data_IF_796938653785
#
_entry.id   IF_796938653785
#
_cell.length_a   1.000
_cell.length_b   1.000
_cell.length_c   1.000
_cell.angle_alpha   90.00
_cell.angle_beta   90.00
_cell.angle_gamma   90.00
#
_symmetry.space_group_name_H-M   'P 1'
#
loop_
_entity.id
_entity.type
_entity.pdbx_description
1 polymer ?
#
# COMPACT_ATOMS: atom_id res chain seq x y z
N UNK A 1 -35.02 -21.28 -15.82
CA UNK A 1 -34.54 -19.90 -16.33
C UNK A 1 -33.86 -18.80 -15.16
N UNK A 2 -34.83 -19.01 -13.52
CA UNK A 2 -34.65 -18.39 -12.72
C UNK A 2 -33.48 -18.80 -11.87
N UNK A 3 -33.18 -19.84 -11.66
CA UNK A 3 -31.84 -20.38 -11.32
C UNK A 3 -30.42 -20.54 -12.04
N UNK A 4 -30.88 -20.28 -13.35
CA UNK A 4 -29.84 -20.58 -14.12
C UNK A 4 -29.25 -18.64 -14.50
N UNK A 5 -30.42 -17.89 -14.45
CA UNK A 5 -30.03 -16.38 -14.43
C UNK A 5 -29.19 -16.09 -12.93
N UNK A 6 -29.51 -16.74 -11.38
CA UNK A 6 -28.73 -16.44 -10.85
C UNK A 6 -27.35 -16.74 -10.44
N UNK A 7 -27.32 -18.10 -11.18
CA UNK A 7 -25.59 -18.47 -11.56
C UNK A 7 -24.91 -17.44 -12.44
N UNK A 8 -25.57 -16.97 -13.41
CA UNK A 8 -24.69 -16.22 -14.13
C UNK A 8 -24.66 -14.78 -13.28
N UNK A 9 -25.65 -14.55 -12.92
CA UNK A 9 -24.85 -13.54 -11.34
C UNK A 9 -23.74 -13.25 -10.80
N UNK A 10 -23.97 -14.51 -9.57
CA UNK A 10 -22.72 -15.22 -9.26
C UNK A 10 -21.26 -14.96 -10.03
N UNK A 11 -21.41 -15.34 -10.72
CA UNK A 11 -20.31 -15.79 -11.81
C UNK A 11 -19.44 -14.53 -12.33
N UNK A 12 -20.77 -13.66 -12.43
CA UNK A 12 -20.26 -12.17 -13.01
C UNK A 12 -19.18 -11.36 -11.85
N UNK A 13 -20.04 -11.33 -11.04
CA UNK A 13 -19.52 -11.18 -9.44
C UNK A 13 -18.21 -11.31 -9.29
N UNK A 14 -17.47 -12.81 -9.90
CA UNK A 14 -16.32 -12.69 -9.46
C UNK A 14 -15.37 -12.30 -10.16
N UNK A 15 -15.55 -11.23 -11.30
CA UNK A 15 -14.81 -10.75 -11.96
C UNK A 15 -13.76 -10.03 -11.10
N UNK A 16 -12.99 -9.63 -9.91
CA UNK A 16 -11.96 -8.70 -9.69
C UNK A 16 -11.05 -7.95 -10.48
N UNK A 17 -11.79 -6.60 -11.06
CA UNK A 17 -11.05 -5.34 -11.26
C UNK A 17 -10.35 -5.16 -10.63
N UNK A 18 -8.73 -5.95 -10.54
CA UNK A 18 -7.64 -5.55 -9.68
C UNK A 18 -6.99 -3.97 -10.52
N UNK A 19 -8.13 -2.65 -10.37
CA UNK A 19 -6.36 -1.47 -10.76
C UNK A 19 -5.23 -1.93 -10.67
N UNK A 20 -4.26 -2.19 -11.26
CA UNK A 20 -2.94 -2.22 -10.68
C UNK A 20 -2.05 -0.76 -11.51
N UNK A 21 -1.90 -0.51 -10.58
CA UNK A 21 -1.31 0.78 -11.14
C UNK A 21 -0.08 0.74 -12.48
N UNK A 22 0.21 1.44 -13.57
CA UNK A 22 0.51 1.70 -14.18
C UNK A 22 2.29 1.08 -14.60
N UNK A 23 2.71 0.05 -15.10
CA UNK A 23 3.71 -0.71 -14.73
C UNK A 23 4.49 0.02 -15.58
N UNK A 24 5.44 1.21 -15.49
CA UNK A 24 6.24 2.30 -16.38
C UNK A 24 6.10 3.61 -15.97
N UNK A 25 6.65 4.59 -16.29
CA UNK A 25 6.93 6.14 -16.11
C UNK A 25 7.28 6.20 -17.66
N UNK A 26 6.86 7.46 -17.62
CA UNK A 26 6.87 8.63 -19.02
C UNK A 26 8.43 9.18 -19.36
N UNK A 27 9.02 9.06 -20.41
CA UNK A 27 10.40 9.09 -20.57
C UNK A 27 10.33 10.23 -22.39
N UNK A 28 10.54 11.60 -22.52
CA UNK A 28 10.68 12.43 -23.03
C UNK A 28 12.27 12.64 -23.07
N UNK A 29 12.51 13.00 -24.74
CA UNK A 29 13.88 13.61 -24.66
C UNK A 29 14.26 14.07 -26.32
N UNK A 30 14.77 15.29 -26.06
CA UNK A 30 15.13 15.24 -28.02
C UNK A 30 16.51 15.11 -28.57
N UNK A 31 16.55 14.46 -29.56
CA UNK A 31 17.55 13.16 -29.98
C UNK A 31 18.59 14.60 -31.04
N UNK A 32 19.67 14.37 -30.63
CA UNK A 32 20.82 15.27 -31.19
C UNK A 32 21.91 14.62 -31.75
N UNK A 33 22.65 14.70 -32.97
CA UNK A 33 23.48 13.83 -33.49
C UNK A 33 25.10 14.79 -32.69
N UNK A 34 25.95 14.23 -32.79
CA UNK A 34 27.11 15.00 -32.10
C UNK A 34 27.98 16.23 -32.59
N UNK A 35 27.37 16.61 -33.65
CA UNK A 35 27.08 18.48 -33.97
C UNK A 35 26.40 19.24 -33.11
N UNK A 36 25.33 18.49 -32.76
CA UNK A 36 24.27 19.22 -31.96
C UNK A 36 23.03 19.57 -33.07
N UNK A 37 22.90 19.19 -33.62
CA UNK A 37 21.92 19.20 -34.82
C UNK A 37 20.98 17.91 -34.53
N UNK A 38 19.36 18.90 -34.96
CA UNK A 38 18.13 17.83 -34.37
C UNK A 38 17.94 16.46 -35.43
N UNK A 39 18.31 15.34 -34.58
CA UNK A 39 17.64 14.02 -35.49
C UNK A 39 16.10 13.93 -36.08
N UNK A 40 15.61 14.71 -36.56
CA UNK A 40 13.97 14.93 -37.06
C UNK A 40 13.70 13.59 -38.09
N UNK A 41 12.14 13.16 -37.88
CA UNK A 41 11.47 12.16 -38.60
C UNK A 41 12.35 10.85 -38.71
N UNK A 42 13.17 10.32 -37.79
CA UNK A 42 14.19 8.91 -37.93
C UNK A 42 14.22 8.22 -36.90
N UNK A 43 14.27 7.15 -37.24
CA UNK A 43 13.83 5.92 -36.35
C UNK A 43 15.15 5.83 -35.91
N UNK A 44 14.67 5.77 -34.54
CA UNK A 44 16.07 5.43 -33.26
C UNK A 44 15.96 4.28 -32.49
N UNK A 45 17.20 3.86 -31.99
CA UNK A 45 16.96 3.26 -30.74
C UNK A 45 17.06 3.76 -29.35
N UNK A 46 16.50 3.19 -28.53
CA UNK A 46 16.76 3.62 -27.29
C UNK A 46 16.94 2.20 -26.80
N UNK A 47 17.98 2.45 -25.65
CA UNK A 47 18.31 1.16 -24.77
C UNK A 47 18.11 1.96 -23.25
N UNK A 48 17.55 1.45 -22.00
CA UNK A 48 17.08 1.76 -20.71
C UNK A 48 17.58 0.42 -19.99
N UNK A 49 18.62 0.94 -19.31
CA UNK A 49 18.91 0.20 -18.36
C UNK A 49 18.50 0.54 -16.45
N UNK A 50 18.04 0.04 -15.90
CA UNK A 50 17.48 0.09 -14.91
C UNK A 50 18.71 -0.84 -13.59
N UNK A 51 19.74 0.24 -12.67
CA UNK A 51 20.76 0.00 -11.87
C UNK A 51 20.40 0.11 -10.42
N UNK A 52 20.22 -1.12 -9.26
CA UNK A 52 20.37 -0.95 -8.12
C UNK A 52 21.64 -0.57 -7.16
N UNK A 53 21.62 0.33 -6.12
CA UNK A 53 22.63 0.69 -5.28
C UNK A 53 23.41 1.49 -6.06
N UNK A 54 24.01 1.48 -7.27
CA UNK A 54 25.28 1.85 -7.90
C UNK A 54 24.79 2.29 -9.23
N UNK A 55 25.22 3.74 -9.78
CA UNK A 55 25.11 4.15 -11.26
C UNK A 55 26.34 3.07 -12.11
N UNK A 56 26.62 2.01 -11.62
CA UNK A 56 27.95 1.23 -11.78
C UNK A 56 27.44 -0.36 -11.55
N UNK A 57 26.58 -0.67 -11.13
CA UNK A 57 25.80 -1.60 -11.28
C UNK A 57 25.68 -2.46 -12.29
N UNK A 58 25.34 -3.82 -12.00
CA UNK A 58 24.96 -5.05 -13.58
C UNK A 58 23.91 -4.20 -13.55
N UNK A 59 22.98 -4.02 -14.65
CA UNK A 59 21.36 -3.65 -14.57
C UNK A 59 20.56 -5.27 -14.13
N UNK A 60 19.88 -4.83 -13.45
CA UNK A 60 18.83 -5.60 -13.31
C UNK A 60 17.50 -5.65 -14.07
N UNK A 61 17.39 -4.76 -14.61
CA UNK A 61 16.10 -4.72 -15.93
C UNK A 61 17.01 -3.85 -17.11
N UNK A 62 16.95 -4.54 -18.09
CA UNK A 62 16.73 -3.52 -19.48
C UNK A 62 16.07 -3.99 -20.23
N UNK A 63 15.32 -2.50 -21.19
CA UNK A 63 14.72 -3.30 -22.38
C UNK A 63 14.92 -2.08 -23.49
N UNK A 64 14.36 -2.31 -24.60
CA UNK A 64 14.71 -1.42 -25.93
C UNK A 64 13.02 -1.28 -26.75
N UNK A 65 13.58 0.22 -26.82
CA UNK A 65 12.68 1.00 -27.76
C UNK A 65 12.91 1.58 -28.73
N UNK A 66 11.85 1.19 -30.36
CA UNK A 66 12.61 1.15 -32.07
C UNK A 66 10.93 2.43 -32.01
N UNK A 67 11.78 3.82 -31.94
CA UNK A 67 10.86 4.85 -31.98
C UNK A 67 11.18 5.66 -33.02
N UNK A 68 10.31 6.74 -33.79
CA UNK A 68 10.37 7.79 -34.23
C UNK A 68 10.76 9.04 -33.70
N UNK A 69 11.75 9.77 -33.98
CA UNK A 69 11.93 11.55 -33.49
C UNK A 69 10.78 12.38 -34.54
N UNK A 70 10.23 13.45 -33.86
CA UNK A 70 9.07 14.22 -34.32
C UNK A 70 9.95 15.51 -35.54
N UNK A 71 9.28 16.31 -35.70
CA UNK A 71 9.61 17.16 -36.77
C UNK A 71 10.85 18.41 -35.51
N UNK A 72 10.64 18.14 -34.52
CA UNK A 72 11.77 18.97 -33.22
C UNK A 72 12.12 18.35 -32.93
N UNK A 73 12.82 16.55 -33.43
CA UNK A 73 14.01 15.75 -33.00
C UNK A 73 13.25 15.18 -31.32
N UNK A 74 11.97 15.13 -31.26
CA UNK A 74 11.20 14.83 -29.61
C UNK A 74 11.14 13.10 -29.79
N UNK A 75 11.01 12.23 -29.06
CA UNK A 75 10.32 10.83 -28.57
C UNK A 75 9.87 11.14 -27.21
N UNK A 76 8.52 11.22 -27.46
CA UNK A 76 8.12 10.11 -26.16
C UNK A 76 7.54 8.64 -26.12
N UNK A 77 8.21 7.82 -25.09
CA UNK A 77 7.69 6.70 -24.68
C UNK A 77 7.73 6.22 -23.06
N UNK A 78 7.46 5.04 -22.49
CA UNK A 78 6.89 5.07 -21.58
C UNK A 78 8.08 3.59 -20.56
N UNK A 79 8.38 4.08 -20.02
CA UNK A 79 9.99 3.12 -19.58
C UNK A 79 9.08 1.75 -18.80
N UNK A 80 9.29 0.78 -19.06
CA UNK A 80 8.73 -0.49 -18.81
C UNK A 80 7.81 -1.24 -19.66
N UNK A 81 7.42 -0.35 -20.86
CA UNK A 81 6.66 -0.76 -21.72
C UNK A 81 7.45 -1.16 -23.71
N UNK A 82 8.73 -1.37 -23.48
CA UNK A 82 9.45 -1.38 -24.35
C UNK A 82 9.48 -3.18 -24.63
N UNK A 83 10.64 -3.66 -25.59
CA UNK A 83 11.26 -4.68 -25.67
C UNK A 83 11.67 -5.02 -24.46
N UNK A 84 11.72 -5.77 -23.54
CA UNK A 84 13.10 -6.16 -22.24
C UNK A 84 13.86 -7.41 -22.93
N UNK A 85 14.98 -6.72 -22.42
CA UNK A 85 16.19 -8.17 -22.72
C UNK A 85 16.76 -8.69 -21.54
N UNK A 86 16.46 -7.69 -20.30
CA UNK A 86 16.81 -8.82 -19.34
C UNK A 86 15.84 -7.92 -18.13
N UNK A 87 15.12 -9.03 -17.41
CA UNK A 87 14.28 -9.00 -16.15
C UNK A 87 13.02 -8.45 -16.70
N UNK A 88 12.18 -8.53 -15.55
CA UNK A 88 10.62 -8.05 -15.65
C UNK A 88 10.10 -6.50 -15.12
N UNK A 89 10.06 -5.59 -15.40
CA UNK A 89 9.68 -4.14 -14.75
C UNK A 89 9.13 -4.38 -13.61
N UNK A 90 7.66 -5.08 -13.70
CA UNK A 90 6.61 -5.38 -12.77
C UNK A 90 7.34 -5.98 -11.58
N UNK A 91 8.01 -6.84 -11.84
CA UNK A 91 8.78 -7.35 -11.04
C UNK A 91 10.01 -6.55 -10.21
N UNK A 92 10.33 -5.69 -10.27
CA UNK A 92 11.20 -4.66 -9.46
C UNK A 92 10.91 -4.23 -8.20
N UNK A 93 11.71 -4.64 -7.08
CA UNK A 93 11.36 -4.48 -6.15
C UNK A 93 11.89 -2.60 -5.59
N UNK A 94 11.03 -1.56 -5.66
CA UNK A 94 11.42 -0.06 -5.90
C UNK A 94 11.72 0.15 -4.11
N UNK A 95 11.48 -0.62 -3.46
CA UNK A 95 11.32 -0.43 -2.06
C UNK A 95 13.04 -0.46 -1.16
N UNK A 96 14.25 -1.17 -2.32
CA UNK A 96 15.23 -1.80 -1.88
C UNK A 96 16.54 -1.12 -2.21
N UNK A 97 16.13 0.05 -1.91
CA UNK A 97 17.06 1.52 -1.55
C UNK A 97 16.83 2.49 -3.19
N UNK A 98 18.36 2.55 -3.44
CA UNK A 98 18.43 3.71 -4.57
C UNK A 98 18.56 3.02 -5.69
N UNK A 99 17.93 3.90 -6.83
CA UNK A 99 17.77 3.38 -8.20
C UNK A 99 18.25 3.78 -9.94
N UNK A 100 18.99 3.64 -10.39
CA UNK A 100 19.39 4.62 -11.43
C UNK A 100 19.23 3.98 -12.17
N UNK A 101 19.06 4.92 -13.48
CA UNK A 101 18.78 4.80 -14.89
C UNK A 101 19.76 5.38 -15.88
N UNK A 102 20.63 4.09 -16.60
CA UNK A 102 21.47 4.22 -17.78
C UNK A 102 20.29 4.42 -19.28
N UNK A 103 20.77 5.24 -19.48
CA UNK A 103 20.34 5.12 -21.24
C UNK A 103 21.54 5.00 -22.35
N UNK A 104 21.04 5.01 -23.35
CA UNK A 104 21.67 4.19 -24.47
C UNK A 104 21.06 5.08 -25.80
N UNK A 105 21.76 5.22 -26.56
CA UNK A 105 20.77 5.99 -28.08
C UNK A 105 21.57 5.42 -28.96
N UNK A 106 21.22 4.93 -30.00
CA UNK A 106 21.73 4.51 -31.25
C UNK A 106 20.80 4.98 -32.49
N UNK A 107 21.58 5.84 -33.24
CA UNK A 107 21.06 6.63 -34.43
C UNK A 107 21.67 5.94 -35.66
N UNK A 108 22.24 4.61 -35.35
CA UNK A 108 22.12 3.94 -36.95
C UNK A 108 23.75 3.19 -36.87
N UNK A 109 24.40 4.00 -35.72
CA UNK A 109 26.04 3.62 -35.51
C UNK A 109 26.22 2.49 -34.56
N UNK A 110 25.23 1.87 -34.19
CA UNK A 110 25.40 1.74 -32.61
C UNK A 110 25.05 1.98 -31.22
N UNK A 111 24.92 1.85 -30.02
CA UNK A 111 24.03 2.53 -28.91
C UNK A 111 25.53 2.86 -28.69
N UNK A 112 25.34 4.29 -28.04
CA UNK A 112 25.78 5.31 -27.52
C UNK A 112 25.55 5.51 -25.94
N UNK A 113 26.26 5.73 -25.32
CA UNK A 113 25.73 6.13 -23.34
C UNK A 113 25.44 7.29 -23.45
N UNK A 114 24.27 7.67 -22.46
CA UNK A 114 23.93 9.04 -22.97
C UNK A 114 23.98 9.68 -21.71
N UNK A 115 24.52 9.01 -20.76
CA UNK A 115 24.74 9.14 -19.04
C UNK A 115 23.58 8.33 -18.19
N UNK A 116 23.78 7.93 -16.83
CA UNK A 116 23.20 7.79 -16.15
C UNK A 116 22.34 8.08 -15.13
N UNK A 117 21.71 8.61 -14.37
CA UNK A 117 21.03 9.21 -13.43
C UNK A 117 20.56 8.57 -12.32
N UNK A 118 20.33 9.22 -10.95
CA UNK A 118 19.71 8.58 -9.98
C UNK A 118 18.11 8.58 -10.43
N UNK A 119 17.15 7.79 -10.22
CA UNK A 119 15.84 7.54 -10.12
C UNK A 119 14.83 7.87 -8.77
N UNK A 120 14.39 9.70 -8.74
CA UNK A 120 14.12 10.23 -7.28
C UNK A 120 12.54 9.62 -7.32
N UNK A 121 12.32 10.14 -6.11
CA UNK A 121 10.97 9.87 -6.15
C UNK A 121 9.98 11.41 -6.19
N UNK A 122 9.24 11.05 -6.96
CA UNK A 122 8.10 11.90 -7.19
C UNK A 122 7.77 12.49 -6.05
N UNK A 123 7.12 13.76 -5.68
CA UNK A 123 6.01 13.88 -4.73
C UNK A 123 5.19 13.20 -4.40
N UNK A 124 3.88 12.31 -4.92
CA UNK A 124 3.40 11.87 -5.08
C UNK A 124 4.02 10.92 -4.52
N UNK A 125 4.57 9.56 -4.85
CA UNK A 125 5.58 8.50 -4.15
C UNK A 125 6.22 8.83 -2.89
N UNK A 126 5.96 10.32 -2.80
CA UNK A 126 6.84 10.49 -1.24
C UNK A 126 5.65 10.12 0.00
N UNK A 127 4.70 10.94 -0.95
CA UNK A 127 3.37 10.81 0.04
C UNK A 127 2.56 9.67 0.25
N UNK A 128 2.82 8.48 -0.84
CA UNK A 128 2.39 7.32 -0.72
C UNK A 128 3.10 6.62 0.07
N UNK A 129 4.59 6.39 0.32
CA UNK A 129 5.50 6.39 1.08
C UNK A 129 5.33 6.57 2.74
N UNK A 130 4.76 8.05 3.25
CA UNK A 130 4.09 7.51 4.18
C UNK A 130 3.20 7.28 4.59
N UNK A 131 2.14 7.13 3.90
CA UNK A 131 0.83 6.72 3.74
C UNK A 131 0.99 5.11 3.90
N UNK A 132 1.57 4.44 3.82
CA UNK A 132 2.18 3.00 3.32
C UNK A 132 3.52 2.20 4.73
N UNK A 133 3.98 3.51 5.06
CA UNK A 133 4.14 3.15 6.35
C UNK A 133 3.38 3.61 8.26
N UNK A 134 2.32 3.55 7.48
CA UNK A 134 1.42 2.79 8.28
C UNK A 134 1.55 1.57 8.63
N UNK A 135 2.25 1.30 9.56
CA UNK A 135 2.14 -0.31 9.72
C UNK A 135 0.96 -0.81 10.04
N UNK A 136 0.36 -1.67 9.36
CA UNK A 136 -1.32 -2.17 9.86
C UNK A 136 -0.83 -3.19 10.52
N UNK A 137 -0.12 -3.05 11.79
CA UNK A 137 -0.54 -3.57 13.13
C UNK A 137 -1.70 -2.84 13.27
N UNK A 138 -2.71 -3.78 13.26
CA UNK A 138 -3.60 -3.23 13.68
C UNK A 138 -3.92 -3.06 14.64
N UNK A 139 -3.76 -1.74 15.40
CA UNK A 139 -2.68 -1.31 16.99
C UNK A 139 -3.70 -2.54 17.89
N UNK A 140 -3.03 -2.71 18.88
CA UNK A 140 -3.62 -4.13 20.01
C UNK A 140 -4.01 -2.71 20.41
N UNK A 141 -5.10 -2.83 21.60
CA UNK A 141 -5.70 -2.48 22.40
C UNK A 141 -4.61 -1.32 23.77
N UNK A 142 -3.42 -2.06 24.07
CA UNK A 142 -2.40 -1.21 24.59
C UNK A 142 -2.15 0.01 24.17
N UNK A 143 -1.71 -0.17 22.80
CA UNK A 143 -1.37 0.99 21.76
C UNK A 143 -2.19 2.01 21.48
N UNK A 144 -3.24 1.81 21.27
CA UNK A 144 -4.77 2.69 21.20
C UNK A 144 -5.18 3.35 22.82
N UNK A 145 -4.85 2.66 23.95
CA UNK A 145 -4.77 3.06 25.16
C UNK A 145 -3.64 4.24 25.21
N UNK A 146 -2.12 4.17 24.95
CA UNK A 146 -1.34 5.02 25.22
C UNK A 146 -1.60 6.36 24.40
N UNK A 147 -2.13 6.04 23.23
CA UNK A 147 -2.28 7.40 22.95
C UNK A 147 -3.16 8.00 23.27
N UNK A 148 -3.99 7.43 23.74
CA UNK A 148 -5.54 8.66 24.15
C UNK A 148 -6.21 6.91 25.11
N UNK A 149 -6.75 6.98 26.28
CA UNK A 149 -7.26 6.06 27.05
C UNK A 149 -8.92 6.05 27.21
N UNK A 150 -9.33 7.44 26.21
CA UNK A 150 -10.53 7.82 26.49
C UNK A 150 -11.64 7.43 25.12
N UNK A 151 -12.75 6.58 25.60
CA UNK A 151 -13.22 5.63 24.59
C UNK A 151 -14.59 6.51 23.73
N UNK A 152 -14.34 7.67 23.96
CA UNK A 152 -14.89 9.19 23.50
C UNK A 152 -16.72 8.78 23.39
N UNK A 153 -17.65 7.97 24.70
CA UNK A 153 -18.42 8.04 24.78
C UNK A 153 -18.97 6.70 24.02
N UNK A 154 -18.23 6.36 23.26
CA UNK A 154 -18.33 4.81 22.65
C UNK A 154 -18.29 3.53 23.19
N UNK A 155 -19.48 2.50 22.80
CA UNK A 155 -19.51 1.33 23.31
C UNK A 155 -18.81 0.15 23.40
N UNK A 156 -17.86 -0.48 24.10
CA UNK A 156 -17.32 -1.68 23.66
C UNK A 156 -18.04 -2.70 23.83
N UNK A 157 -18.24 -3.47 22.49
CA UNK A 157 -19.38 -4.26 22.54
C UNK A 157 -18.81 -5.82 22.05
N UNK A 158 -19.43 -7.27 22.29
CA UNK A 158 -18.84 -8.38 22.02
C UNK A 158 -18.05 -8.69 22.98
N UNK A 159 -17.88 -7.98 24.15
CA UNK A 159 -17.09 -9.02 25.35
C UNK A 159 -17.42 -10.23 25.95
N UNK A 160 -16.53 -11.26 25.81
CA UNK A 160 -16.94 -12.35 26.27
C UNK A 160 -17.01 -12.23 27.93
N UNK A 161 -17.08 -13.43 28.70
CA UNK A 161 -17.66 -13.24 30.10
C UNK A 161 -15.70 -13.45 30.43
N UNK A 162 -15.68 -12.34 31.58
CA UNK A 162 -14.19 -12.46 32.32
C UNK A 162 -13.46 -13.99 32.98
N UNK A 163 -12.36 -14.47 32.71
CA UNK A 163 -11.65 -15.38 32.81
C UNK A 163 -10.74 -15.36 33.86
N UNK A 164 -10.36 -13.70 34.20
CA UNK A 164 -9.22 -13.09 35.10
C UNK A 164 -9.51 -12.34 35.60
N UNK A 165 -9.22 -12.28 36.57
CA UNK A 165 -9.50 -10.84 38.10
C UNK A 165 -9.52 -9.96 37.16
N UNK A 166 -8.16 -9.07 35.94
CA UNK A 166 -7.81 -7.93 35.43
C UNK A 166 -9.27 -7.77 34.18
N UNK A 167 -9.79 -8.67 33.46
CA UNK A 167 -10.46 -8.62 32.78
C UNK A 167 -12.08 -7.52 32.74
N UNK A 168 -12.53 -6.92 31.98
CA UNK A 168 -13.41 -6.05 31.84
C UNK A 168 -14.70 -6.97 31.94
N UNK A 169 -15.45 -6.71 32.50
CA UNK A 169 -16.99 -7.04 32.68
C UNK A 169 -17.95 -6.18 31.72
N UNK A 170 -18.97 -7.65 31.02
CA UNK A 170 -20.15 -6.93 30.76
C UNK A 170 -21.31 -6.44 32.12
N UNK A 171 -22.18 -5.70 31.99
CA UNK A 171 -23.18 -5.06 32.68
C UNK A 171 -23.97 -6.94 33.17
N UNK A 172 -24.14 -7.56 31.81
CA UNK A 172 -25.03 -8.55 31.99
C UNK A 172 -24.33 -9.94 32.77
N UNK A 173 -23.52 -9.58 32.75
CA UNK A 173 -22.27 -10.74 33.70
C UNK A 173 -22.65 -10.18 35.49
N UNK A 174 -22.27 -8.76 35.61
CA UNK A 174 -22.85 -8.24 36.85
C UNK A 174 -24.25 -8.53 37.60
N UNK A 175 -24.79 -8.42 36.76
CA UNK A 175 -26.34 -8.18 36.85
C UNK A 175 -26.77 -10.42 37.68
N UNK A 176 -26.01 -10.59 36.60
CA UNK A 176 -26.14 -12.42 36.95
C UNK A 176 -25.39 -12.71 38.33
N UNK A 177 -24.35 -12.17 39.09
CA UNK A 177 -23.79 -12.46 39.56
C UNK A 177 -24.42 -11.92 40.60
N UNK A 178 -24.84 -10.87 40.98
CA UNK A 178 -25.61 -10.08 41.79
C UNK A 178 -27.20 -11.14 42.41
N UNK A 179 -27.62 -11.04 41.59
CA UNK A 179 -28.87 -12.38 41.25
C UNK A 179 -28.62 -13.81 42.11
N UNK A 180 -27.60 -14.25 41.73
CA UNK A 180 -27.25 -15.53 42.30
C UNK A 180 -27.27 -15.88 43.67
N UNK A 181 -26.09 -13.76 43.95
CA UNK A 181 -25.59 -14.40 45.74
C UNK A 181 -26.13 -13.33 46.28
N UNK A 182 -27.58 -12.83 46.37
CA UNK A 182 -28.61 -12.10 47.04
C UNK A 182 -27.68 -10.48 46.93
N UNK A 183 -26.63 -10.23 46.48
CA UNK A 183 -25.73 -9.42 46.94
C UNK A 183 -26.94 -7.94 46.01
N UNK A 184 -27.48 -7.30 47.38
CA UNK A 184 -27.94 -5.65 46.43
C UNK A 184 -28.55 -4.87 45.82
N UNK A 185 -29.80 -5.07 45.20
CA UNK A 185 -30.21 -4.68 44.37
C UNK A 185 -30.01 -2.97 44.56
N UNK A 186 -29.02 -2.49 44.16
CA UNK A 186 -28.82 -0.94 44.32
C UNK A 186 -29.63 -0.28 43.11
N UNK A 187 -30.59 -0.72 43.11
CA UNK A 187 -31.93 0.41 42.74
C UNK A 187 -32.73 1.14 43.97
N UNK A 188 -31.98 1.89 44.01
CA UNK A 188 -32.87 2.42 45.36
C UNK A 188 -32.62 2.56 46.73
N UNK A 189 -31.94 3.63 47.22
CA UNK A 189 -31.95 3.65 48.58
C UNK A 189 -32.91 3.16 50.11
N UNK A 190 -33.74 2.52 49.32
CA UNK A 190 -34.72 2.26 49.66
C UNK A 190 -35.12 0.91 50.62
N UNK A 191 -33.77 -0.24 50.55
CA UNK A 191 -34.12 -0.99 51.05
C UNK A 191 -32.55 -1.32 52.02
N UNK A 192 -32.27 -0.74 52.62
CA UNK A 192 -31.35 -1.56 54.11
C UNK A 192 -31.84 -2.44 55.01
N UNK A 193 -31.81 -3.44 54.22
CA UNK A 193 -31.70 -4.59 55.07
C UNK A 193 -30.45 -5.15 55.96
N UNK A 194 -31.00 -4.41 57.15
CA UNK A 194 -30.28 -4.44 58.44
C UNK A 194 -29.96 -6.21 58.18
N UNK A 195 -29.04 -6.66 58.76
CA UNK A 195 -29.40 -7.98 58.87
C UNK A 195 -29.10 -8.24 60.66
N UNK A 196 -30.01 -8.59 61.31
CA UNK A 196 -30.27 -9.18 62.39
C UNK A 196 -29.98 -9.94 62.72
N UNK A 197 -28.65 -10.24 63.44
CA UNK A 197 -28.01 -11.48 63.81
C UNK A 197 -29.02 -12.40 65.18
N UNK A 198 -29.88 -11.53 65.22
CA UNK A 198 -30.56 -12.03 66.15
C UNK A 198 -30.71 -11.84 67.60
N UNK A 199 -29.29 -11.10 68.09
CA UNK A 199 -28.72 -10.76 69.16
C UNK A 199 -29.65 -9.27 69.34
N UNK A 200 -31.09 -8.98 69.87
CA UNK A 200 -31.49 -8.30 70.61
C UNK A 200 -31.12 -8.09 72.04
N UNK A 201 -30.39 -6.95 72.62
CA UNK A 201 -30.61 -5.87 73.84
C UNK A 201 -32.16 -5.61 74.21
#
# INVERSE_FOLDING_TARGET
MKKLFILCLTIASLTQLQAQAPQGFNYQATVRNSSGDLIVNTNVYFKFNVMQGSQTAVPIFTETHYVPTDDLGQVNLVIGQGTANTGIFSELDWSLGSYYLGIELDTGNGYVAMGTTQLLSVPYALYAENSGNSTLTTPNLETVLAENNSAGQQQIKNLLDPTDGADAVTKSYVDALSNTQGLMNFNGWDNYQVWNDGTSV
#
